data_IF_263820754606
#
_entry.id   IF_263820754606
#
_cell.length_a   1.000
_cell.length_b   1.000
_cell.length_c   1.000
_cell.angle_alpha   90.00
_cell.angle_beta   90.00
_cell.angle_gamma   90.00
#
_symmetry.space_group_name_H-M   'P 1'
#
loop_
_entity.id
_entity.type
_entity.pdbx_description
1 polymer ?
#
# COMPACT_ATOMS: atom_id res chain seq x y z
N UNK A 1 46.03 19.28 -4.10
CA UNK A 1 45.01 19.30 -3.47
C UNK A 1 44.12 18.29 -3.65
N UNK A 2 43.64 17.00 -3.18
CA UNK A 2 42.52 16.41 -4.25
C UNK A 2 41.48 16.95 -3.81
N UNK A 3 40.44 17.13 -4.63
CA UNK A 3 39.29 16.89 -4.06
C UNK A 3 38.50 15.57 -4.14
N UNK A 4 38.08 14.89 -2.99
CA UNK A 4 37.56 14.09 -2.60
C UNK A 4 35.82 14.24 -3.40
N UNK A 5 36.01 13.19 -4.64
CA UNK A 5 34.49 13.03 -5.15
C UNK A 5 33.89 12.54 -4.13
N UNK A 6 32.73 13.38 -4.11
CA UNK A 6 31.41 13.25 -3.22
C UNK A 6 30.69 11.93 -4.38
N UNK A 7 30.83 10.73 -4.31
CA UNK A 7 30.03 9.90 -4.90
C UNK A 7 28.44 9.71 -3.57
N UNK A 8 27.57 10.51 -4.42
CA UNK A 8 26.34 10.52 -4.21
C UNK A 8 25.64 9.40 -4.62
N UNK A 9 25.91 8.28 -3.88
CA UNK A 9 24.71 6.97 -4.43
C UNK A 9 23.17 7.91 -4.28
N UNK A 10 22.68 7.48 -5.49
CA UNK A 10 20.73 7.31 -5.10
C UNK A 10 20.55 6.81 -3.74
N UNK A 11 20.53 6.90 -2.44
CA UNK A 11 20.11 6.55 -1.34
C UNK A 11 18.33 7.02 -1.69
N UNK A 12 17.22 5.69 -2.06
CA UNK A 12 15.87 5.87 -2.05
C UNK A 12 15.54 6.29 -0.86
N UNK A 13 16.26 8.23 -0.41
CA UNK A 13 15.45 8.94 0.27
C UNK A 13 13.99 8.75 0.05
N UNK A 14 13.41 8.18 1.64
CA UNK A 14 11.87 8.48 1.88
C UNK A 14 11.44 9.83 0.87
N UNK A 15 10.76 9.50 0.14
CA UNK A 15 10.08 11.20 -0.80
C UNK A 15 9.18 11.80 0.52
N UNK A 16 8.33 11.58 1.12
CA UNK A 16 8.08 12.32 2.63
C UNK A 16 9.39 13.34 3.53
N UNK A 17 9.95 12.23 3.62
CA UNK A 17 10.97 13.17 4.71
C UNK A 17 11.99 13.88 3.80
N UNK A 18 12.24 13.38 2.52
CA UNK A 18 12.73 14.14 1.01
C UNK A 18 12.11 16.31 1.28
N UNK A 19 10.48 15.93 1.18
CA UNK A 19 9.47 16.94 0.53
C UNK A 19 9.64 17.74 2.57
N UNK A 20 10.05 17.19 3.47
CA UNK A 20 9.96 17.90 4.58
C UNK A 20 10.93 18.69 4.88
N UNK A 21 12.35 17.85 4.34
CA UNK A 21 13.43 18.39 4.20
C UNK A 21 13.69 19.72 3.55
N UNK A 22 12.72 19.59 2.38
CA UNK A 22 12.73 20.81 1.59
C UNK A 22 11.85 21.90 2.41
N UNK A 23 10.77 22.05 2.71
CA UNK A 23 9.75 22.84 3.65
C UNK A 23 10.94 23.25 4.71
N UNK A 24 11.57 22.64 5.46
CA UNK A 24 12.53 22.87 6.31
C UNK A 24 13.86 23.62 5.72
N UNK A 25 14.12 23.74 4.29
CA UNK A 25 15.18 24.59 3.77
C UNK A 25 14.63 26.03 3.41
N UNK A 26 12.96 25.97 3.12
CA UNK A 26 12.71 27.20 2.75
C UNK A 26 12.37 27.73 4.48
N UNK A 27 12.09 27.41 5.02
CA UNK A 27 11.87 28.57 6.20
C UNK A 27 13.14 29.09 6.91
N UNK A 28 14.15 28.42 6.81
CA UNK A 28 15.08 28.67 7.22
C UNK A 28 15.97 29.49 6.16
N UNK A 29 16.07 29.32 5.06
CA UNK A 29 16.20 30.40 3.92
C UNK A 29 15.68 31.75 3.77
N UNK A 30 14.32 31.34 4.17
CA UNK A 30 13.26 32.49 4.16
C UNK A 30 13.73 33.40 5.91
N UNK A 31 13.81 33.01 6.52
CA UNK A 31 14.33 33.87 8.19
C UNK A 31 15.53 34.90 7.40
N UNK A 32 16.09 34.84 6.54
CA UNK A 32 17.14 35.56 5.90
C UNK A 32 16.72 36.62 4.90
N UNK A 33 15.68 36.41 4.12
CA UNK A 33 15.13 37.39 3.12
C UNK A 33 14.27 38.35 3.95
N UNK A 34 13.78 38.75 4.50
CA UNK A 34 12.77 40.06 5.00
C UNK A 34 11.38 39.64 4.09
N UNK A 35 10.85 38.84 3.88
CA UNK A 35 9.48 38.68 3.03
C UNK A 35 9.01 37.03 3.81
N UNK A 36 8.41 37.56 4.98
CA UNK A 36 7.92 36.10 5.60
C UNK A 36 6.71 35.59 4.72
N UNK A 37 5.74 36.78 4.36
CA UNK A 37 4.96 35.74 3.46
C UNK A 37 4.95 34.75 2.72
N UNK A 38 5.73 34.67 1.72
CA UNK A 38 6.85 34.13 0.78
C UNK A 38 6.80 32.98 1.09
N UNK A 39 7.85 32.58 1.63
CA UNK A 39 8.81 31.08 2.18
C UNK A 39 7.96 30.63 2.90
N UNK A 40 7.24 31.52 3.98
CA UNK A 40 5.86 30.71 4.79
C UNK A 40 4.95 29.41 4.17
N UNK A 41 4.23 30.76 2.99
CA UNK A 41 3.39 29.82 2.24
C UNK A 41 3.69 28.43 1.30
N UNK A 42 4.89 28.95 0.78
CA UNK A 42 5.87 27.47 0.12
C UNK A 42 6.35 26.92 1.24
N UNK A 43 6.43 26.60 2.08
CA UNK A 43 7.36 25.78 3.08
C UNK A 43 5.66 24.99 3.67
N UNK A 44 4.87 25.91 4.00
CA UNK A 44 3.26 25.44 4.42
C UNK A 44 3.08 24.32 2.93
N UNK A 45 3.04 24.25 1.63
CA UNK A 45 2.54 24.18 0.54
C UNK A 45 3.45 22.41 0.59
N UNK A 46 4.59 22.35 0.57
CA UNK A 46 5.39 21.88 1.13
C UNK A 46 5.15 20.60 2.01
N UNK A 47 4.64 20.82 3.33
CA UNK A 47 4.64 20.45 4.43
C UNK A 47 2.49 19.34 4.36
N UNK A 48 1.77 20.40 3.12
CA UNK A 48 0.94 19.30 2.61
C UNK A 48 0.65 18.51 2.07
N UNK A 49 1.79 18.81 0.94
CA UNK A 49 2.14 17.57 -0.02
C UNK A 49 3.05 16.69 0.32
N UNK A 50 3.56 16.59 1.67
CA UNK A 50 3.93 15.68 2.78
C UNK A 50 2.99 14.88 3.28
N UNK A 51 2.29 15.52 4.03
CA UNK A 51 0.86 14.76 4.47
C UNK A 51 0.16 14.01 3.28
N UNK A 52 -0.33 14.57 2.35
CA UNK A 52 -1.24 14.05 1.15
C UNK A 52 -0.41 13.00 0.99
N UNK A 53 1.19 12.75 0.50
CA UNK A 53 1.91 11.79 -0.05
C UNK A 53 1.51 10.41 1.49
N UNK A 54 1.52 10.92 2.41
CA UNK A 54 2.06 9.83 4.17
C UNK A 54 0.45 9.12 3.70
N UNK A 55 -0.76 10.25 3.43
CA UNK A 55 -1.96 9.82 2.96
C UNK A 55 -2.45 8.40 2.32
N UNK A 56 -1.96 9.06 1.12
CA UNK A 56 -1.68 7.93 -0.27
C UNK A 56 -0.69 6.46 0.13
N UNK A 57 0.02 7.01 0.59
CA UNK A 57 1.03 5.49 1.34
C UNK A 57 0.05 4.49 1.80
N UNK A 58 -0.49 5.26 2.79
CA UNK A 58 -1.87 4.90 4.32
C UNK A 58 -2.30 3.60 3.03
N UNK A 59 -3.59 4.10 2.32
CA UNK A 59 -4.62 3.98 1.70
C UNK A 59 -3.71 2.66 0.76
N UNK A 60 -2.42 2.61 -0.34
CA UNK A 60 -1.89 2.31 -0.84
C UNK A 60 -1.14 0.55 -0.10
N UNK A 61 -0.96 1.02 0.69
CA UNK A 61 -1.04 -0.52 1.52
C UNK A 61 -2.24 -1.05 2.86
N UNK A 62 -3.21 -0.45 2.75
CA UNK A 62 -4.31 -1.40 2.86
C UNK A 62 -5.02 -1.81 1.62
N UNK A 63 -4.89 -0.79 0.42
CA UNK A 63 -5.02 -1.53 -0.69
C UNK A 63 -4.47 -3.01 -0.87
N UNK A 64 -2.95 -2.97 -0.62
CA UNK A 64 -1.84 -4.17 -0.78
C UNK A 64 -2.70 -5.27 0.53
N UNK A 65 -2.96 -5.12 1.45
CA UNK A 65 -3.46 -5.82 2.46
C UNK A 65 -4.66 -6.52 2.21
N UNK A 66 -5.95 -6.03 1.29
CA UNK A 66 -6.95 -6.35 0.64
C UNK A 66 -6.48 -7.05 0.05
N UNK A 67 -5.55 -7.22 -1.22
CA UNK A 67 -5.41 -7.91 -2.56
C UNK A 67 -4.32 -9.42 -2.14
N UNK A 68 -3.36 -8.86 -0.52
CA UNK A 68 -3.34 -10.29 -0.08
C UNK A 68 -3.94 -11.35 0.21
N UNK A 69 -4.83 -10.70 0.98
CA UNK A 69 -6.52 -11.91 1.87
C UNK A 69 -6.95 -12.62 0.89
N UNK A 70 -7.21 -11.60 -0.42
CA UNK A 70 -8.03 -11.85 -1.57
C UNK A 70 -7.18 -13.49 -2.30
N UNK A 71 -5.65 -13.56 -2.27
CA UNK A 71 -4.76 -14.30 -2.65
C UNK A 71 -4.69 -15.49 -1.51
N UNK A 72 -5.03 -15.18 -0.45
CA UNK A 72 -5.32 -16.52 0.76
C UNK A 72 -6.41 -17.34 0.86
N UNK A 73 -7.74 -15.95 0.55
CA UNK A 73 -8.48 -16.62 0.36
C UNK A 73 -9.18 -17.45 -1.39
N UNK A 74 -8.73 -17.31 -2.35
CA UNK A 74 -8.42 -17.93 -3.21
C UNK A 74 -7.68 -19.11 -3.12
N UNK A 75 -6.53 -18.92 -2.07
CA UNK A 75 -5.71 -20.70 -2.29
C UNK A 75 -6.83 -21.42 -1.27
N UNK A 76 -7.23 -21.00 -0.21
CA UNK A 76 -7.96 -21.40 0.37
C UNK A 76 -9.19 -22.46 -0.01
N UNK A 77 -9.38 -21.58 -1.23
CA UNK A 77 -10.83 -22.07 -2.02
C UNK A 77 -10.35 -23.36 -2.67
N UNK A 78 -8.98 -22.88 -3.51
CA UNK A 78 -8.68 -24.30 -4.38
C UNK A 78 -7.99 -25.31 -3.28
N UNK A 79 -7.78 -24.93 -2.22
CA UNK A 79 -7.34 -26.41 -1.06
C UNK A 79 -8.77 -27.29 -1.30
N UNK A 80 -9.49 -26.67 -0.85
CA UNK A 80 -10.96 -27.31 -0.68
C UNK A 80 -11.51 -27.75 -1.93
N UNK A 81 -11.59 -27.42 -3.13
CA UNK A 81 -11.56 -28.41 -4.56
C UNK A 81 -10.59 -29.39 -5.00
N UNK A 82 -8.89 -29.53 -4.04
CA UNK A 82 -8.29 -30.50 -4.34
C UNK A 82 -8.54 -31.78 -3.74
N UNK A 83 -8.76 -31.24 -2.37
CA UNK A 83 -9.17 -32.02 -1.03
C UNK A 83 -10.92 -33.19 -1.51
N UNK A 84 -12.01 -31.98 -2.28
CA UNK A 84 -13.01 -32.78 -2.66
C UNK A 84 -12.78 -33.69 -4.17
N UNK A 85 -12.04 -33.39 -4.35
CA UNK A 85 -11.73 -33.74 -5.97
C UNK A 85 -11.04 -35.42 -5.74
N UNK A 86 -9.72 -35.11 -4.50
CA UNK A 86 -9.00 -36.34 -4.20
C UNK A 86 -9.81 -37.85 -3.25
N UNK A 87 -10.59 -36.99 -2.45
CA UNK A 87 -11.34 -37.37 -1.56
C UNK A 87 -12.85 -38.25 -1.42
N UNK A 88 -13.20 -37.47 -3.26
CA UNK A 88 -14.38 -37.77 -3.46
C UNK A 88 -15.08 -38.93 -3.05
N UNK A 89 -14.68 -40.40 -3.48
CA UNK A 89 -15.36 -41.08 -2.39
C UNK A 89 -15.58 -41.84 -0.97
N UNK A 90 -14.33 -41.10 -0.54
CA UNK A 90 -14.87 -40.90 0.97
C UNK A 90 -15.23 -40.07 2.20
N UNK A 91 -15.11 -38.92 1.31
CA UNK A 91 -16.16 -37.60 1.94
C UNK A 91 -18.01 -37.81 1.96
N UNK A 92 -18.41 -37.79 3.21
CA UNK A 92 -20.18 -37.67 3.18
C UNK A 92 -20.75 -36.62 2.28
N UNK A 93 -21.53 -36.50 1.51
CA UNK A 93 -22.29 -35.87 0.74
C UNK A 93 -22.20 -34.40 1.54
N UNK A 94 -22.71 -34.69 2.64
CA UNK A 94 -23.18 -33.20 3.39
C UNK A 94 -22.26 -32.49 3.95
N UNK A 95 -20.93 -33.08 4.07
CA UNK A 95 -19.84 -32.31 3.93
C UNK A 95 -19.30 -31.79 2.98
N UNK A 96 -19.45 -32.94 1.64
CA UNK A 96 -19.09 -31.92 0.32
C UNK A 96 -19.97 -30.67 0.17
N UNK A 97 -21.28 -30.96 0.09
CA UNK A 97 -22.60 -29.75 0.02
C UNK A 97 -21.70 -28.26 0.84
N UNK A 98 -21.29 -28.66 1.91
CA UNK A 98 -21.15 -27.44 3.09
C UNK A 98 -19.51 -26.84 2.51
N UNK A 99 -18.50 -27.31 2.40
CA UNK A 99 -17.45 -27.40 1.68
C UNK A 99 -17.37 -26.69 0.10
N UNK A 100 -18.58 -27.07 -0.79
CA UNK A 100 -18.89 -26.74 -1.90
C UNK A 100 -19.52 -25.12 -1.87
N UNK A 101 -20.23 -24.97 -0.41
CA UNK A 101 -20.36 -23.05 -0.20
C UNK A 101 -19.88 -22.74 0.30
N UNK A 102 -18.80 -23.01 1.23
CA UNK A 102 -17.70 -22.47 1.78
C UNK A 102 -16.80 -22.21 0.92
N UNK A 103 -16.54 -22.70 -0.28
CA UNK A 103 -15.64 -22.09 -1.41
C UNK A 103 -16.28 -21.40 -2.32
N UNK A 104 -17.25 -21.28 -2.63
CA UNK A 104 -17.96 -20.64 -3.28
C UNK A 104 -18.45 -18.90 -2.97
N UNK A 105 -18.36 -18.93 -1.64
CA UNK A 105 -18.35 -18.17 -0.50
C UNK A 105 -16.91 -16.96 -0.55
N UNK A 106 -16.23 -18.15 -0.48
CA UNK A 106 -14.72 -17.05 -0.18
C UNK A 106 -14.29 -16.41 -2.12
N UNK A 107 -15.19 -17.10 -3.03
CA UNK A 107 -14.57 -16.20 -3.87
C UNK A 107 -15.31 -15.63 -4.43
N UNK A 108 -16.67 -15.55 -3.89
CA UNK A 108 -17.35 -14.33 -4.12
C UNK A 108 -16.88 -12.87 -2.94
N UNK A 109 -16.34 -13.36 -2.10
CA UNK A 109 -15.98 -12.44 -1.39
C UNK A 109 -14.60 -11.97 -2.26
N UNK A 110 -13.27 -12.73 -2.89
CA UNK A 110 -12.54 -11.92 -3.69
C UNK A 110 -13.07 -11.16 -4.56
N UNK A 111 -14.21 -12.01 -5.81
CA UNK A 111 -14.60 -11.01 -6.64
C UNK A 111 -15.04 -9.49 -6.03
N UNK A 112 -16.04 -9.73 -4.98
CA UNK A 112 -16.54 -8.43 -4.34
C UNK A 112 -15.27 -7.07 -3.65
N UNK A 113 -14.23 -7.87 -3.30
CA UNK A 113 -13.03 -7.08 -2.90
C UNK A 113 -12.22 -6.48 -3.79
N UNK A 114 -12.18 -7.34 -5.12
CA UNK A 114 -11.39 -6.81 -6.11
C UNK A 114 -11.94 -5.91 -7.27
N UNK A 115 -13.12 -6.07 -7.19
CA UNK A 115 -14.22 -4.93 -7.62
C UNK A 115 -14.28 -3.41 -6.83
N UNK A 116 -13.93 -3.94 -5.36
CA UNK A 116 -13.62 -2.07 -5.10
C UNK A 116 -12.49 -1.51 -4.96
N UNK A 117 -11.78 -2.47 -5.09
CA UNK A 117 -10.58 -1.49 -5.45
C UNK A 117 -9.94 -1.27 -6.38
N UNK A 118 -11.26 -2.01 -7.51
CA UNK A 118 -11.10 -1.38 -9.25
C UNK A 118 -11.52 -0.13 -9.16
N UNK A 119 -12.41 0.36 -8.39
CA UNK A 119 -13.53 1.72 -8.46
C UNK A 119 -12.33 2.90 -8.52
#
# INVERSE_FOLDING_TARGET
MSRGEIKVSPQKKDPVASVRDAATHYRNFGEGMGNEAFWFNEASALDAVADEVEALRRIAGKTQQLLDLCDSWSSAASEIDDVLDRDAPSVPLEIRNKEGVRRETLLRCVDHVRRIIAQ
#
